data_IF_405535627941
#
_entry.id   IF_405535627941
#
_cell.length_a   1.000
_cell.length_b   1.000
_cell.length_c   1.000
_cell.angle_alpha   90.00
_cell.angle_beta   90.00
_cell.angle_gamma   90.00
#
_symmetry.space_group_name_H-M   'P 1'
#
loop_
_entity.id
_entity.type
_entity.pdbx_description
1 polymer ?
#
# COMPACT_ATOMS: atom_id res chain seq x y z
N UNK A 1 -61.02 -6.70 -15.71
CA UNK A 1 -61.03 -5.94 -14.13
C UNK A 1 -60.62 -6.48 -13.14
N UNK A 2 -60.87 -7.49 -12.10
CA UNK A 2 -60.04 -7.37 -10.78
C UNK A 2 -58.60 -8.40 -11.16
N UNK A 3 -58.21 -8.89 -12.26
CA UNK A 3 -56.99 -9.49 -12.01
C UNK A 3 -55.72 -8.45 -12.87
N UNK A 4 -56.03 -7.31 -13.68
CA UNK A 4 -54.96 -6.32 -14.06
C UNK A 4 -54.94 -5.16 -13.05
N UNK A 5 -55.63 -5.64 -11.77
CA UNK A 5 -54.91 -4.15 -10.93
C UNK A 5 -54.04 -4.92 -9.81
N UNK A 6 -54.45 -5.93 -9.73
CA UNK A 6 -53.26 -7.22 -8.93
C UNK A 6 -52.05 -7.35 -9.22
N UNK A 7 -51.88 -7.20 -11.01
CA UNK A 7 -50.45 -7.03 -11.68
C UNK A 7 -49.82 -5.94 -11.84
N UNK A 8 -50.64 -4.67 -11.62
CA UNK A 8 -49.61 -3.35 -11.64
C UNK A 8 -49.30 -3.04 -9.97
N UNK A 9 -50.01 -3.56 -8.98
CA UNK A 9 -49.61 -3.73 -7.67
C UNK A 9 -48.18 -4.29 -7.51
N UNK A 10 -48.00 -5.60 -7.75
CA UNK A 10 -46.72 -6.37 -8.26
C UNK A 10 -45.41 -5.72 -8.75
N UNK A 11 -45.79 -5.19 -9.43
CA UNK A 11 -44.58 -4.66 -10.95
C UNK A 11 -44.10 -3.35 -10.20
N UNK A 12 -45.06 -2.40 -9.44
CA UNK A 12 -44.78 -1.23 -8.55
C UNK A 12 -43.82 -1.74 -7.01
N UNK A 13 -44.13 -2.33 -6.72
CA UNK A 13 -43.29 -2.70 -5.40
C UNK A 13 -42.21 -3.28 -5.47
N UNK A 14 -41.99 -4.41 -6.95
CA UNK A 14 -40.59 -4.79 -7.24
C UNK A 14 -39.71 -3.30 -7.73
N UNK A 15 -40.27 -2.57 -9.04
CA UNK A 15 -39.33 -1.10 -8.66
C UNK A 15 -39.22 -0.41 -7.44
N UNK A 16 -39.75 0.13 -6.32
CA UNK A 16 -39.68 0.10 -5.43
C UNK A 16 -38.97 -0.36 -4.31
N UNK A 17 -38.58 -1.68 -4.38
CA UNK A 17 -37.87 -2.54 -3.58
C UNK A 17 -36.21 -2.29 -4.49
N UNK A 18 -36.60 -2.16 -5.50
CA UNK A 18 -35.05 -2.19 -6.42
C UNK A 18 -34.70 -0.76 -5.91
N UNK A 19 -35.15 0.09 -6.16
CA UNK A 19 -34.43 1.71 -6.23
C UNK A 19 -33.87 1.79 -4.37
N UNK A 20 -34.37 1.22 -3.46
CA UNK A 20 -33.95 0.57 -2.17
C UNK A 20 -33.15 0.47 -2.00
N UNK A 21 -32.77 -1.06 -2.57
CA UNK A 21 -31.12 -1.40 -2.83
C UNK A 21 -30.37 -0.69 -3.37
N UNK A 22 -31.11 -0.16 -4.12
CA UNK A 22 -29.70 0.62 -4.93
C UNK A 22 -29.12 2.13 -4.14
N UNK A 23 -30.31 3.11 -3.72
CA UNK A 23 -29.90 3.54 -2.40
C UNK A 23 -29.06 3.31 -1.08
N UNK A 24 -29.44 1.95 -0.50
CA UNK A 24 -28.72 1.59 0.72
C UNK A 24 -26.96 1.15 0.19
N UNK A 25 -26.89 0.46 -1.18
CA UNK A 25 -25.73 0.29 -1.63
C UNK A 25 -24.89 1.30 -2.07
N UNK A 26 -25.44 2.58 -2.43
CA UNK A 26 -24.60 4.04 -1.92
C UNK A 26 -24.12 4.64 -1.07
N UNK A 27 -25.11 4.50 -0.53
CA UNK A 27 -24.51 4.87 1.21
C UNK A 27 -23.72 4.21 2.07
N UNK A 28 -23.60 2.62 1.72
CA UNK A 28 -22.44 2.03 2.33
C UNK A 28 -21.59 2.21 1.52
N UNK A 29 -20.76 2.47 0.19
CA UNK A 29 -19.75 2.82 -0.36
C UNK A 29 -19.54 3.99 -0.14
N UNK A 30 -20.17 5.17 0.19
CA UNK A 30 -19.53 6.64 0.08
C UNK A 30 -19.30 6.22 1.89
N UNK A 31 -19.56 5.57 2.78
CA UNK A 31 -19.56 5.07 4.41
C UNK A 31 -18.43 4.76 4.22
N UNK A 32 -17.64 3.76 3.70
CA UNK A 32 -16.91 3.33 3.21
C UNK A 32 -15.54 4.01 3.04
N UNK A 33 -15.65 4.76 1.64
CA UNK A 33 -15.28 5.89 1.49
C UNK A 33 -14.74 6.95 1.74
N UNK A 34 -15.53 7.64 3.07
CA UNK A 34 -15.60 8.49 4.41
C UNK A 34 -14.09 7.45 5.72
N UNK A 35 -14.61 6.44 5.58
CA UNK A 35 -14.03 5.53 6.74
C UNK A 35 -12.56 5.10 6.32
N UNK A 36 -12.38 5.03 5.28
CA UNK A 36 -10.47 4.59 4.54
C UNK A 36 -10.36 6.44 4.33
N UNK A 37 -10.97 7.42 4.26
CA UNK A 37 -10.17 8.84 4.12
C UNK A 37 -9.78 9.18 5.53
N UNK A 38 -10.73 9.07 6.45
CA UNK A 38 -10.94 9.73 8.07
C UNK A 38 -9.55 8.52 8.32
N UNK A 39 -9.27 7.38 8.17
CA UNK A 39 -8.40 6.73 8.75
C UNK A 39 -6.83 6.86 8.16
N UNK A 40 -7.03 7.63 6.83
CA UNK A 40 -5.99 8.30 6.05
C UNK A 40 -5.64 9.42 6.68
N UNK A 41 -6.60 10.37 7.10
CA UNK A 41 -6.07 11.51 7.61
C UNK A 41 -5.55 11.72 9.30
N UNK A 42 -6.29 10.53 10.22
CA UNK A 42 -5.43 10.05 11.63
C UNK A 42 -4.35 9.41 11.53
N UNK A 43 -3.73 8.70 10.46
CA UNK A 43 -2.59 8.48 9.98
C UNK A 43 -1.16 9.60 9.49
N UNK A 44 -2.13 10.88 8.81
CA UNK A 44 -0.96 11.57 8.90
C UNK A 44 -0.90 12.35 9.77
N UNK A 45 -1.68 13.01 10.79
CA UNK A 45 -1.37 13.95 11.74
C UNK A 45 -0.48 13.66 12.62
N UNK A 46 -0.75 11.79 12.68
CA UNK A 46 0.88 11.42 13.25
C UNK A 46 1.68 11.13 12.79
N UNK A 47 2.12 11.30 11.70
CA UNK A 47 3.21 11.15 11.12
C UNK A 47 4.22 12.62 10.84
N UNK A 48 4.22 13.49 11.78
CA UNK A 48 4.76 14.38 12.66
C UNK A 48 5.94 13.60 13.84
N UNK A 49 6.83 13.07 13.33
CA UNK A 49 7.72 12.42 14.08
C UNK A 49 8.09 11.28 14.90
N UNK A 50 7.74 10.41 13.85
CA UNK A 50 7.59 9.11 14.11
C UNK A 50 9.15 8.64 13.93
N UNK A 51 9.83 8.89 14.64
CA UNK A 51 11.34 8.06 14.40
C UNK A 51 11.25 6.54 14.89
N UNK A 52 11.65 5.49 14.41
CA UNK A 52 11.79 4.48 14.74
C UNK A 52 13.20 3.52 14.33
N UNK A 53 14.02 2.41 15.34
CA UNK A 53 14.53 1.65 15.28
C UNK A 53 14.56 0.37 14.85
N UNK A 54 14.65 0.47 14.01
CA UNK A 54 14.53 -0.95 12.64
C UNK A 54 15.58 -1.69 12.33
N UNK A 55 15.56 -3.36 12.07
CA UNK A 55 16.73 -4.01 11.30
C UNK A 55 16.01 -3.69 9.58
N UNK A 56 17.29 -3.53 9.42
CA UNK A 56 17.51 -2.80 8.00
C UNK A 56 18.26 -4.11 6.92
N UNK A 57 18.08 -4.87 6.13
CA UNK A 57 18.54 -5.16 5.10
C UNK A 57 18.92 -4.40 3.69
N UNK A 58 19.31 -5.40 2.52
CA UNK A 58 19.43 -4.66 1.32
C UNK A 58 19.04 -5.65 0.34
N UNK A 59 18.22 -4.80 -0.11
CA UNK A 59 17.86 -6.26 -1.86
C UNK A 59 18.19 -5.38 -2.92
N UNK A 60 18.47 -6.21 -3.85
CA UNK A 60 18.27 -5.89 -5.34
C UNK A 60 17.02 -5.48 -6.63
N UNK A 61 16.75 -5.20 -7.79
CA UNK A 61 16.30 -4.80 -8.46
C UNK A 61 16.51 -6.33 -9.56
N UNK A 62 17.03 -7.09 -9.08
CA UNK A 62 17.53 -8.57 -9.82
C UNK A 62 16.28 -9.35 -9.91
N UNK A 63 15.72 -9.82 -11.25
CA UNK A 63 14.32 -10.79 -11.45
C UNK A 63 14.75 -11.95 -10.64
N UNK A 64 15.53 -12.38 -10.42
CA UNK A 64 15.97 -13.64 -9.45
C UNK A 64 15.35 -14.11 -8.19
N UNK A 65 15.58 -12.64 -7.87
CA UNK A 65 15.38 -12.20 -6.33
C UNK A 65 13.98 -11.49 -5.75
N UNK A 66 13.63 -11.50 -7.06
CA UNK A 66 12.10 -10.30 -6.53
C UNK A 66 10.71 -11.16 -7.39
N UNK A 67 10.74 -12.00 -8.59
CA UNK A 67 10.02 -13.08 -9.64
C UNK A 67 9.86 -11.22 -11.09
N UNK A 68 9.08 -11.50 -11.90
CA UNK A 68 9.28 -10.62 -13.03
C UNK A 68 7.29 -10.57 -13.23
N UNK A 69 6.89 -9.96 -13.48
CA UNK A 69 5.37 -9.54 -13.96
C UNK A 69 5.75 -8.73 -15.76
N UNK A 70 5.17 -9.59 -16.64
CA UNK A 70 5.34 -9.20 -17.72
C UNK A 70 6.55 -8.60 -18.21
N UNK A 71 8.08 -9.17 -17.81
CA UNK A 71 9.21 -8.91 -17.53
C UNK A 71 9.56 -7.89 -17.01
N UNK A 72 9.20 -7.55 -16.45
CA UNK A 72 9.20 -6.76 -15.14
C UNK A 72 9.75 -6.96 -13.70
N UNK A 73 10.69 -6.13 -13.01
CA UNK A 73 10.32 -6.31 -11.25
C UNK A 73 9.80 -4.86 -11.06
N UNK A 74 8.36 -5.13 -10.34
CA UNK A 74 7.61 -4.33 -9.77
C UNK A 74 7.53 -4.30 -8.26
N UNK A 75 7.59 -3.02 -7.71
CA UNK A 75 7.51 -3.24 -6.60
C UNK A 75 5.72 -3.05 -6.08
N UNK A 76 5.44 -3.71 -4.96
CA UNK A 76 3.94 -3.42 -4.40
C UNK A 76 3.26 -1.87 -4.57
N UNK A 77 3.88 -0.70 -5.08
CA UNK A 77 3.21 0.40 -5.66
C UNK A 77 3.07 0.42 -6.60
N UNK A 78 3.85 -0.64 -7.67
CA UNK A 78 3.96 -0.89 -9.02
C UNK A 78 5.24 -0.03 -9.55
N UNK A 79 6.12 0.51 -9.23
CA UNK A 79 7.24 1.10 -9.43
C UNK A 79 8.11 0.16 -10.54
N UNK A 80 8.46 0.16 -11.60
CA UNK A 80 9.57 -0.46 -12.23
C UNK A 80 10.87 -0.06 -12.24
N UNK A 81 11.27 -1.21 -11.65
CA UNK A 81 12.77 -1.27 -10.98
C UNK A 81 13.86 -1.87 -12.08
N UNK A 82 13.24 -2.78 -12.95
CA UNK A 82 14.15 -3.14 -14.14
C UNK A 82 14.64 -1.50 -15.07
N UNK A 83 13.87 -0.83 -15.11
CA UNK A 83 14.22 0.29 -15.99
C UNK A 83 14.98 1.04 -15.16
N UNK A 84 15.19 1.57 -13.22
CA UNK A 84 15.48 2.31 -12.49
C UNK A 84 15.59 1.95 -11.51
N UNK A 85 16.53 0.51 -11.26
CA UNK A 85 17.59 -0.21 -10.11
C UNK A 85 17.98 0.55 -9.01
N UNK A 86 18.01 2.49 -9.59
CA UNK A 86 18.62 2.84 -8.64
C UNK A 86 17.69 3.98 -7.79
N UNK A 87 16.13 3.75 -7.68
CA UNK A 87 15.21 4.05 -7.30
C UNK A 87 15.29 4.10 -5.52
N UNK A 88 14.86 5.34 -4.67
CA UNK A 88 15.49 4.94 -3.69
C UNK A 88 13.57 4.86 -2.59
N UNK A 89 13.61 3.64 -2.82
CA UNK A 89 12.30 2.69 -2.34
C UNK A 89 13.24 1.65 -1.50
N UNK A 90 12.55 1.89 -0.70
CA UNK A 90 12.27 0.48 0.51
C UNK A 90 11.40 0.12 0.82
N UNK A 91 11.04 -1.32 1.41
CA UNK A 91 10.05 -2.32 1.40
C UNK A 91 10.36 -2.18 3.07
N UNK A 92 8.90 -2.41 3.29
CA UNK A 92 8.55 -2.28 4.76
C UNK A 92 6.94 -2.93 5.41
N UNK A 93 6.96 -2.84 6.37
CA UNK A 93 5.55 -3.48 7.17
C UNK A 93 4.57 -2.42 6.96
N UNK A 94 3.24 -2.66 5.97
CA UNK A 94 2.37 -0.68 5.85
C UNK A 94 2.00 -0.88 7.37
N UNK A 95 1.72 -1.87 7.98
CA UNK A 95 1.38 -1.83 9.44
C UNK A 95 2.12 -0.79 10.44
N UNK A 96 3.40 -0.79 10.39
CA UNK A 96 4.46 -0.05 10.76
C UNK A 96 4.31 1.79 10.15
N UNK A 97 4.90 1.45 8.86
CA UNK A 97 5.29 2.33 7.95
C UNK A 97 4.34 2.16 6.67
N UNK A 98 3.71 3.28 6.77
CA UNK A 98 1.87 3.02 5.45
C UNK A 98 3.38 3.47 4.32
N UNK A 99 2.49 2.31 3.35
CA UNK A 99 2.97 2.92 1.79
C UNK A 99 2.73 3.84 1.65
N UNK A 100 3.68 4.63 0.40
CA UNK A 100 3.93 5.42 0.04
C UNK A 100 4.46 7.15 0.88
N UNK A 101 4.63 6.57 2.42
CA UNK A 101 5.19 7.54 3.32
C UNK A 101 6.96 8.01 2.77
N UNK A 102 7.34 9.25 3.04
CA UNK A 102 8.53 9.58 2.70
C UNK A 102 9.39 9.35 3.92
N UNK A 103 10.54 8.97 3.92
CA UNK A 103 11.34 8.34 4.93
C UNK A 103 12.21 8.85 4.89
N UNK A 104 13.47 9.26 5.86
CA UNK A 104 14.68 9.57 5.68
C UNK A 104 15.16 7.69 6.49
N UNK A 105 16.24 7.36 6.14
CA UNK A 105 16.74 5.88 6.34
C UNK A 105 18.43 6.05 7.10
N UNK A 106 18.85 6.32 7.77
CA UNK A 106 20.22 6.45 8.41
C UNK A 106 21.27 5.53 7.86
N UNK A 107 21.70 6.37 7.24
CA UNK A 107 23.35 5.58 6.11
C UNK A 107 22.76 5.49 4.78
N UNK A 108 21.27 5.49 4.55
CA UNK A 108 20.79 4.85 3.00
C UNK A 108 20.17 6.99 2.70
N UNK A 109 19.81 7.49 3.58
CA UNK A 109 19.04 8.83 3.44
C UNK A 109 17.70 8.89 2.88
N UNK A 110 16.80 9.97 2.33
CA UNK A 110 15.37 9.70 2.08
C UNK A 110 15.08 8.89 1.06
N UNK A 111 13.96 8.49 1.18
CA UNK A 111 13.41 7.45 0.45
C UNK A 111 11.99 7.26 0.53
N UNK A 112 11.55 6.37 -0.72
CA UNK A 112 9.77 5.94 -0.48
C UNK A 112 9.19 4.52 0.02
N UNK A 113 8.62 4.56 1.27
CA UNK A 113 7.94 3.37 1.59
C UNK A 113 7.26 3.13 0.21
N UNK A 114 7.89 1.91 -0.82
CA UNK A 114 7.40 1.96 -1.78
C UNK A 114 6.90 0.48 -2.30
N UNK A 115 7.40 -0.63 -1.35
CA UNK A 115 7.77 -2.14 -1.64
C UNK A 115 7.30 -2.59 -0.42
N UNK A 116 6.53 -4.60 -0.53
CA UNK A 116 6.34 -4.99 0.65
C UNK A 116 7.38 -6.34 0.48
N UNK A 117 7.74 -7.04 1.58
CA UNK A 117 8.08 -8.25 1.63
C UNK A 117 7.45 -9.38 2.23
N UNK A 118 7.59 -10.59 1.84
CA UNK A 118 7.38 -11.33 2.95
C UNK A 118 7.68 -11.80 4.14
N UNK A 119 9.23 -11.53 3.99
CA UNK A 119 10.20 -11.61 5.34
C UNK A 119 10.15 -10.28 6.26
N UNK A 120 9.50 -9.25 5.71
CA UNK A 120 9.69 -7.94 6.15
C UNK A 120 8.27 -7.26 6.71
N UNK A 121 8.68 -7.63 7.68
CA UNK A 121 7.30 -7.63 9.01
C UNK A 121 7.94 -6.66 10.36
N UNK A 122 6.89 -6.30 10.82
CA UNK A 122 7.63 -5.18 12.20
C UNK A 122 7.98 -4.67 11.87
N UNK A 123 9.23 -4.15 12.75
CA UNK A 123 10.15 -3.23 12.61
C UNK A 123 11.53 -3.64 11.95
N UNK A 124 11.48 -4.19 10.43
CA UNK A 124 12.11 -4.81 9.92
C UNK A 124 12.09 -3.82 8.29
N UNK A 125 12.74 -3.39 7.41
CA UNK A 125 13.03 -2.95 6.08
C UNK A 125 14.19 -3.50 5.53
N UNK A 126 13.99 -3.02 4.29
CA UNK A 126 14.88 -3.71 3.30
C UNK A 126 14.80 -2.78 1.86
N UNK A 127 16.73 -2.08 1.93
CA UNK A 127 16.47 -1.35 1.26
C UNK A 127 16.95 -1.43 -0.27
N UNK A 128 16.37 -0.78 -1.54
CA UNK A 128 16.96 -0.90 -2.94
C UNK A 128 18.22 -0.55 -3.32
N UNK A 129 19.47 -1.23 -3.43
CA UNK A 129 20.64 -1.05 -4.18
C UNK A 129 20.72 -1.68 -5.34
N UNK A 130 21.35 -0.57 -6.29
CA UNK A 130 21.33 -0.78 -7.93
C UNK A 130 22.64 -1.86 -8.24
N UNK A 131 22.99 -3.04 -7.37
CA UNK A 131 23.91 -3.54 -7.29
C UNK A 131 24.44 -5.00 -6.07
N UNK A 132 24.45 -6.13 -6.32
CA UNK A 132 24.46 -7.06 -5.28
C UNK A 132 25.76 -6.61 -4.83
N UNK A 133 26.75 -6.05 -5.23
CA UNK A 133 28.47 -5.60 -4.44
C UNK A 133 27.84 -4.54 -3.02
N UNK A 134 26.75 -3.56 -3.53
CA UNK A 134 26.65 -2.37 -2.51
C UNK A 134 25.18 -3.00 -1.49
N UNK A 135 24.39 -4.12 -2.08
CA UNK A 135 23.57 -4.84 -0.93
C UNK A 135 24.65 -5.70 0.16
N UNK A 136 25.57 -6.51 -0.23
CA UNK A 136 26.44 -7.19 0.73
C UNK A 136 27.74 -6.33 1.63
N UNK A 137 27.76 -4.57 0.32
CA UNK A 137 28.26 -4.29 1.41
C UNK A 137 27.49 -3.59 2.79
N UNK A 138 26.46 -3.23 2.21
CA UNK A 138 25.26 -2.61 3.33
C UNK A 138 24.61 -3.71 4.55
N UNK A 139 25.27 -4.35 4.50
CA UNK A 139 24.88 -5.83 4.92
C UNK A 139 23.46 -5.60 5.54
N UNK A 140 23.15 -6.86 7.00
CA UNK A 140 22.49 -6.62 7.79
C UNK A 140 22.96 -5.16 9.05
N UNK A 141 21.95 -4.55 9.43
CA UNK A 141 22.47 -3.50 10.51
C UNK A 141 21.29 -2.93 11.21
N UNK A 142 21.00 -2.37 12.24
CA UNK A 142 20.07 -1.82 13.11
C UNK A 142 20.20 -0.08 12.56
N UNK A 143 19.32 0.31 12.19
CA UNK A 143 19.37 1.60 11.64
C UNK A 143 18.14 2.29 11.87
N UNK A 144 18.40 3.85 12.26
CA UNK A 144 17.26 4.65 12.74
C UNK A 144 16.51 5.42 11.29
N UNK A 145 15.38 4.87 11.60
CA UNK A 145 14.06 5.46 10.13
C UNK A 145 13.10 6.83 10.77
N UNK A 146 13.37 7.68 9.66
CA UNK A 146 12.05 8.62 10.28
C UNK A 146 11.46 8.62 9.07
N UNK A 147 9.73 9.10 9.91
CA UNK A 147 8.82 9.14 8.55
C UNK A 147 8.65 10.78 8.40
N UNK A 148 8.96 11.18 7.64
CA UNK A 148 8.86 12.60 6.92
C UNK A 148 7.42 12.96 6.82
#
# INVERSE_FOLDING_TARGET
AKEEAKAQEIARAKEEAKAQEIAKAKEEAKAQEIAKAKEVSKNNTQSAKRELTVVATAYTADPSENGTYGGRVLTAMGHDLTTNPNMRIIAVDPKVIPLGSKVWVEGYGEAIAGDTGSAIKGNRIDVLMGSKSKAMNWGRQTVKVKIL
#
